data_IF_633226563419
#
_entry.id   IF_633226563419
#
_cell.length_a   1.000
_cell.length_b   1.000
_cell.length_c   1.000
_cell.angle_alpha   90.00
_cell.angle_beta   90.00
_cell.angle_gamma   90.00
#
_symmetry.space_group_name_H-M   'P 1'
#
loop_
_entity.id
_entity.type
_entity.pdbx_description
1 polymer ?
#
# COMPACT_ATOMS: atom_id res chain seq x y z
N UNK A 1 -11.70 -20.74 30.52
CA UNK A 1 -11.97 -20.29 28.80
C UNK A 1 -10.76 -20.94 27.83
N UNK A 2 -11.41 -21.51 26.94
CA UNK A 2 -9.99 -22.00 25.80
C UNK A 2 -9.47 -21.16 25.48
N UNK A 3 -8.63 -20.75 25.16
CA UNK A 3 -7.71 -19.63 24.05
C UNK A 3 -8.07 -20.00 22.32
N UNK A 4 -8.56 -19.69 21.77
CA UNK A 4 -8.54 -19.78 20.49
C UNK A 4 -7.40 -19.77 19.28
N UNK A 5 -7.52 -21.47 19.20
CA UNK A 5 -6.59 -21.54 18.18
C UNK A 5 -6.28 -20.80 16.73
N UNK A 6 -5.54 -20.29 16.60
CA UNK A 6 -5.92 -19.25 15.40
C UNK A 6 -5.65 -20.46 14.10
N UNK A 7 -5.58 -20.23 13.26
CA UNK A 7 -5.23 -21.11 11.68
C UNK A 7 -3.83 -21.02 11.37
N UNK A 8 -3.23 -21.84 11.88
CA UNK A 8 -1.60 -22.24 11.23
C UNK A 8 -1.20 -21.12 9.68
N UNK A 9 -2.19 -21.00 9.11
CA UNK A 9 -2.29 -21.05 7.43
C UNK A 9 -2.60 -19.60 7.36
N UNK A 10 -2.25 -18.53 6.86
CA UNK A 10 -3.00 -17.49 6.20
C UNK A 10 -2.72 -17.01 4.91
N UNK A 11 -4.34 -17.16 4.10
CA UNK A 11 -4.47 -17.03 2.61
C UNK A 11 -4.24 -15.40 2.62
N UNK A 12 -3.09 -15.32 1.65
CA UNK A 12 -2.97 -13.54 1.11
C UNK A 12 -3.26 -13.57 -0.73
N UNK A 13 -4.17 -12.65 -0.61
CA UNK A 13 -4.08 -12.34 -2.01
C UNK A 13 -3.60 -10.66 -2.60
N UNK A 14 -2.68 -10.95 -3.44
CA UNK A 14 -2.09 -9.66 -4.09
C UNK A 14 -2.73 -9.52 -5.16
N UNK A 15 -3.13 -7.89 -5.28
CA UNK A 15 -4.23 -7.52 -6.08
C UNK A 15 -3.24 -6.98 -7.46
N UNK A 16 -3.74 -7.22 -8.60
CA UNK A 16 -2.88 -7.18 -10.27
C UNK A 16 -3.96 -5.83 -10.76
N UNK A 17 -3.98 -4.66 -11.22
CA UNK A 17 -5.10 -4.02 -11.85
C UNK A 17 -4.32 -3.07 -12.78
N UNK A 18 -4.80 -2.87 -13.69
CA UNK A 18 -4.90 -2.05 -14.55
C UNK A 18 -5.04 -0.45 -14.08
N UNK A 19 -4.42 0.54 -13.55
CA UNK A 19 -4.75 1.43 -13.02
C UNK A 19 -5.37 2.33 -14.41
N UNK A 20 -6.62 3.15 -14.40
CA UNK A 20 -6.58 4.38 -15.13
C UNK A 20 -5.83 5.27 -14.30
N UNK A 21 -5.25 6.24 -15.45
CA UNK A 21 -3.96 7.04 -15.02
C UNK A 21 -4.64 8.41 -14.36
N UNK A 22 -4.65 8.52 -13.03
CA UNK A 22 -4.71 9.89 -12.16
C UNK A 22 -6.43 9.95 -11.76
N UNK A 23 -7.07 8.73 -12.27
CA UNK A 23 -8.04 8.36 -11.75
C UNK A 23 -8.87 7.83 -10.70
N UNK A 24 -8.59 8.72 -9.16
CA UNK A 24 -8.65 7.42 -7.65
C UNK A 24 -10.28 7.01 -7.97
N UNK A 25 -11.37 7.52 -8.41
CA UNK A 25 -12.54 6.74 -8.35
C UNK A 25 -12.65 5.72 -9.03
N UNK A 26 -12.20 5.47 -10.34
CA UNK A 26 -12.44 4.82 -11.17
C UNK A 26 -11.73 3.29 -10.48
N UNK A 27 -10.15 3.80 -10.20
CA UNK A 27 -9.31 2.93 -9.41
C UNK A 27 -9.75 2.01 -8.22
N UNK A 28 -10.47 2.98 -7.11
CA UNK A 28 -11.11 2.31 -5.93
C UNK A 28 -12.13 1.37 -6.26
N UNK A 29 -13.23 1.72 -7.65
CA UNK A 29 -14.30 1.27 -7.92
C UNK A 29 -13.70 0.00 -8.55
N UNK A 30 -12.87 0.03 -9.43
CA UNK A 30 -12.15 -1.71 -10.25
C UNK A 30 -11.68 -2.11 -8.79
N UNK A 31 -10.80 -1.77 -7.79
CA UNK A 31 -10.05 -2.48 -6.71
C UNK A 31 -11.00 -2.88 -5.56
N UNK A 32 -12.55 -2.68 -5.97
CA UNK A 32 -13.60 -3.43 -4.50
C UNK A 32 -13.97 -4.52 -5.60
N UNK A 33 -14.00 -4.31 -7.14
CA UNK A 33 -14.21 -6.08 -7.41
C UNK A 33 -12.81 -7.46 -7.20
N UNK A 34 -11.91 -6.39 -7.24
CA UNK A 34 -10.31 -7.80 -6.57
C UNK A 34 -10.82 -8.07 -5.46
N UNK A 35 -11.26 -6.72 -4.46
CA UNK A 35 -11.55 -7.15 -2.92
C UNK A 35 -12.26 -8.23 -2.60
N UNK A 36 -13.58 -8.26 -3.02
CA UNK A 36 -14.68 -9.31 -3.52
C UNK A 36 -14.15 -10.52 -3.87
N UNK A 37 -13.33 -10.65 -4.81
CA UNK A 37 -12.98 -11.92 -5.45
C UNK A 37 -11.73 -12.50 -4.24
N UNK A 38 -11.33 -11.82 -4.12
CA UNK A 38 -10.04 -12.15 -3.03
C UNK A 38 -10.81 -13.09 -1.34
N UNK A 39 -12.11 -11.76 -0.73
CA UNK A 39 -12.59 -12.32 -0.24
C UNK A 39 -13.38 -13.81 -0.48
N UNK A 40 -13.90 -13.64 -1.45
CA UNK A 40 -14.61 -14.92 -1.53
C UNK A 40 -14.01 -16.21 -1.85
N UNK A 41 -12.70 -15.84 -2.51
CA UNK A 41 -11.43 -17.09 -2.67
C UNK A 41 -11.06 -17.24 -0.84
N UNK A 42 -11.13 -16.87 0.06
CA UNK A 42 -10.89 -16.95 1.34
C UNK A 42 -9.44 -16.63 1.95
N UNK A 43 -9.12 -15.70 0.71
CA UNK A 43 -7.93 -14.51 1.53
C UNK A 43 -8.28 -13.88 2.87
N UNK A 44 -7.64 -13.65 3.66
CA UNK A 44 -7.75 -12.69 5.10
C UNK A 44 -7.15 -11.21 5.02
N UNK A 45 -6.37 -11.66 3.99
CA UNK A 45 -5.31 -9.95 3.93
C UNK A 45 -5.44 -9.64 2.14
N UNK A 46 -5.89 -9.17 1.78
CA UNK A 46 -5.57 -8.49 0.32
C UNK A 46 -4.51 -7.59 0.24
N UNK A 47 -3.77 -7.41 -0.58
CA UNK A 47 -2.76 -6.36 -0.81
C UNK A 47 -2.69 -5.65 -2.09
N UNK A 48 -3.15 -4.13 -2.65
CA UNK A 48 -3.15 -3.65 -3.05
C UNK A 48 -1.44 -3.18 -3.99
N UNK A 49 -1.64 -2.76 -5.09
CA UNK A 49 0.05 -2.15 -5.53
C UNK A 49 0.07 -1.07 -5.28
N UNK A 50 1.02 -0.23 -5.14
CA UNK A 50 1.74 0.91 -5.10
C UNK A 50 1.33 1.78 -5.68
N UNK A 51 0.80 3.10 -4.97
CA UNK A 51 -0.06 4.24 -6.11
C UNK A 51 -1.68 3.73 -6.54
N UNK A 52 -2.09 2.13 -6.08
CA UNK A 52 -2.98 1.97 -7.02
C UNK A 52 -4.47 2.65 -7.07
N UNK A 53 -4.50 3.78 -6.97
CA UNK A 53 -5.28 4.41 -6.99
C UNK A 53 -5.32 5.80 -8.11
N UNK A 54 -3.63 6.25 -8.33
CA UNK A 54 -3.19 7.01 -9.41
C UNK A 54 -2.55 6.88 -10.68
N UNK A 55 -2.50 5.33 -10.52
CA UNK A 55 -0.79 4.83 -10.97
C UNK A 55 0.33 5.54 -10.87
N UNK A 56 0.98 5.08 -11.14
CA UNK A 56 2.41 5.65 -10.76
C UNK A 56 3.12 7.08 -11.86
N UNK A 57 2.46 8.10 -10.88
CA UNK A 57 2.26 9.59 -11.31
C UNK A 57 3.48 10.27 -10.49
N UNK A 58 4.33 11.70 -11.80
CA UNK A 58 5.42 12.20 -11.34
C UNK A 58 4.65 13.17 -10.97
N UNK A 59 3.60 13.71 -11.28
CA UNK A 59 2.84 14.77 -10.27
C UNK A 59 1.69 14.52 -9.48
N UNK A 60 2.19 13.86 -8.13
CA UNK A 60 1.31 13.31 -7.01
C UNK A 60 0.80 14.46 -6.12
N UNK A 61 1.60 16.26 -5.97
CA UNK A 61 0.74 16.86 -5.20
C UNK A 61 -0.83 16.82 -5.10
N UNK A 62 -1.53 17.33 -6.45
CA UNK A 62 -2.82 17.36 -6.72
C UNK A 62 -3.53 16.36 -5.90
N UNK A 63 -3.07 15.07 -5.62
CA UNK A 63 -4.07 13.94 -5.15
C UNK A 63 -3.58 13.89 -3.32
N UNK A 64 -3.01 15.13 -3.10
CA UNK A 64 -1.97 14.54 -1.44
C UNK A 64 -3.48 14.73 -0.45
N UNK A 65 -3.40 13.63 0.51
CA UNK A 65 -4.50 13.56 1.52
C UNK A 65 -3.90 13.70 2.68
N UNK A 66 -4.50 13.95 3.70
CA UNK A 66 -4.21 13.14 5.41
C UNK A 66 -4.67 12.13 5.14
N UNK A 67 -3.73 11.54 6.44
CA UNK A 67 -4.12 10.43 7.29
C UNK A 67 -4.87 10.57 8.46
N UNK A 68 -5.71 9.58 8.50
CA UNK A 68 -6.73 9.26 7.87
C UNK A 68 -7.31 10.10 6.67
N UNK A 69 -7.67 10.00 5.91
CA UNK A 69 -8.17 10.61 4.84
C UNK A 69 -8.93 10.19 3.52
N UNK A 70 -9.53 10.39 2.51
CA UNK A 70 -10.35 9.56 1.61
C UNK A 70 -10.32 8.68 1.40
N UNK A 71 -9.20 8.27 0.80
CA UNK A 71 -8.71 6.53 0.16
C UNK A 71 -8.55 5.66 1.20
N UNK A 72 -7.77 6.00 2.54
CA UNK A 72 -7.84 5.27 3.75
C UNK A 72 -9.49 4.88 4.37
N UNK A 73 -10.37 5.88 4.25
CA UNK A 73 -11.87 5.83 4.87
C UNK A 73 -12.48 4.94 3.43
N UNK A 74 -12.11 4.67 2.71
CA UNK A 74 -12.87 4.24 1.41
C UNK A 74 -12.06 2.55 1.27
N UNK A 75 -11.17 2.30 1.52
CA UNK A 75 -10.75 1.09 1.73
C UNK A 75 -10.92 0.64 3.02
N UNK A 76 -11.25 1.67 4.46
CA UNK A 76 -11.51 0.54 5.35
C UNK A 76 -12.84 0.49 5.62
N UNK A 77 -13.83 1.00 4.60
CA UNK A 77 -15.60 0.61 4.62
C UNK A 77 -15.53 -0.72 3.14
N UNK A 78 -14.51 -1.35 2.48
CA UNK A 78 -14.13 -2.17 1.75
C UNK A 78 -13.64 -3.37 2.82
N UNK A 79 -13.20 -3.32 3.61
CA UNK A 79 -12.36 -4.08 4.31
C UNK A 79 -13.30 -4.68 5.39
N UNK A 80 -14.18 -3.48 6.01
CA UNK A 80 -15.29 -4.10 6.87
C UNK A 80 -16.56 -4.71 6.01
N UNK A 81 -16.42 -4.60 4.95
CA UNK A 81 -17.81 -5.17 3.93
C UNK A 81 -17.39 -6.44 4.01
N UNK A 82 -16.02 -6.72 3.21
CA UNK A 82 -15.96 -8.16 2.93
C UNK A 82 -14.87 -8.65 4.16
N UNK A 83 -15.08 -8.06 5.42
CA UNK A 83 -14.48 -9.25 6.43
C UNK A 83 -13.18 -9.17 5.89
N UNK A 84 -12.37 -8.39 6.00
CA UNK A 84 -11.02 -8.85 5.28
C UNK A 84 -9.77 -7.67 5.70
N UNK A 85 -8.34 -8.27 5.70
CA UNK A 85 -7.60 -7.01 5.49
C UNK A 85 -7.30 -6.67 4.40
N UNK A 86 -6.97 -4.90 4.26
CA UNK A 86 -6.63 -4.44 3.30
C UNK A 86 -5.29 -3.92 3.24
N UNK A 87 -4.42 -3.95 2.51
CA UNK A 87 -3.00 -3.19 2.37
C UNK A 87 -3.27 -2.03 1.43
N UNK A 88 -2.99 -0.99 1.75
CA UNK A 88 -2.56 -0.06 0.20
C UNK A 88 -1.60 1.14 0.57
N UNK A 89 -1.47 2.25 -0.28
CA UNK A 89 -0.93 3.09 -0.52
C UNK A 89 -1.26 4.07 -0.96
N UNK A 90 -1.16 5.49 -0.28
CA UNK A 90 -1.49 6.75 -0.85
C UNK A 90 -0.26 7.84 -1.05
N UNK A 91 -1.17 8.89 -1.52
CA UNK A 91 -0.01 9.72 -1.61
C UNK A 91 -0.75 10.89 -0.42
N UNK A 92 0.38 11.09 0.84
CA UNK A 92 0.06 11.28 1.85
C UNK A 92 0.65 13.06 1.64
N UNK A 93 -0.26 13.84 2.23
CA UNK A 93 0.73 15.41 2.27
C UNK A 93 0.98 15.76 3.59
N UNK A 94 2.50 16.22 3.14
CA UNK A 94 3.59 16.28 4.26
C UNK A 94 4.24 16.85 3.71
N UNK A 95 4.85 18.02 5.15
CA UNK A 95 5.84 19.25 4.72
C UNK A 95 5.66 19.22 3.52
N UNK A 96 6.95 19.88 3.16
CA UNK A 96 6.94 20.91 1.57
C UNK A 96 6.81 20.39 0.37
N UNK A 97 6.81 18.53 0.40
CA UNK A 97 6.35 17.74 -0.32
C UNK A 97 5.79 16.27 0.02
N UNK A 98 4.59 15.76 -0.93
CA UNK A 98 3.77 14.75 -0.48
C UNK A 98 4.76 13.61 -0.48
N UNK A 99 4.43 12.79 0.39
CA UNK A 99 5.25 11.04 0.10
C UNK A 99 4.35 10.14 0.28
N UNK A 100 4.79 9.05 -0.41
CA UNK A 100 4.14 7.64 -0.49
C UNK A 100 4.05 7.06 0.75
N UNK A 101 3.02 6.74 1.26
CA UNK A 101 2.44 6.14 2.57
C UNK A 101 1.97 4.87 2.42
N UNK A 102 2.14 3.30 3.31
CA UNK A 102 1.41 2.54 3.04
C UNK A 102 0.62 2.57 4.33
N UNK A 103 -0.82 1.90 4.50
CA UNK A 103 -1.53 1.79 5.13
C UNK A 103 -2.37 0.45 5.20
N UNK A 104 -2.93 -0.21 6.77
CA UNK A 104 -3.41 -1.17 6.70
C UNK A 104 -4.50 -0.69 7.25
N UNK A 105 -5.96 -1.32 7.01
CA UNK A 105 -6.91 -1.40 7.31
C UNK A 105 -7.93 -2.98 7.46
N UNK A 106 -8.47 -3.02 8.74
CA UNK A 106 -8.99 -4.03 9.59
C UNK A 106 -10.33 -4.50 9.30
N UNK A 107 -11.05 -5.70 9.39
CA UNK A 107 -12.55 -6.15 8.96
C UNK A 107 -13.42 -5.29 9.71
N UNK A 108 -12.78 -4.59 11.33
CA UNK A 108 -13.84 -3.64 12.33
C UNK A 108 -13.80 -2.37 11.66
N UNK A 109 -12.65 -1.89 10.60
CA UNK A 109 -12.87 -0.58 9.75
C UNK A 109 -11.77 0.28 10.87
N UNK A 110 -10.97 -0.21 11.30
CA UNK A 110 -10.02 0.37 12.48
C UNK A 110 -8.48 0.54 11.20
N UNK A 111 -7.91 1.49 11.62
CA UNK A 111 -6.79 1.70 10.27
C UNK A 111 -5.30 1.94 10.89
N UNK A 112 -3.92 1.43 10.33
CA UNK A 112 -3.08 2.14 10.73
C UNK A 112 -1.78 2.69 9.47
N UNK A 113 -1.16 3.01 9.69
CA UNK A 113 -0.51 3.54 8.48
C UNK A 113 1.19 3.43 9.18
N UNK A 114 2.29 2.90 8.00
CA UNK A 114 3.45 2.81 8.04
C UNK A 114 4.21 3.73 7.17
N UNK A 115 5.44 4.31 7.21
CA UNK A 115 6.51 4.95 5.99
C UNK A 115 7.75 4.17 6.22
N UNK A 116 7.79 4.30 5.05
CA UNK A 116 9.27 3.92 4.30
C UNK A 116 10.11 5.45 3.90
N UNK A 117 11.08 5.14 4.58
CA UNK A 117 12.33 5.95 4.27
C UNK A 117 12.15 6.46 2.82
N UNK A 118 11.59 7.74 1.98
CA UNK A 118 11.36 8.13 0.84
C UNK A 118 13.03 8.31 -0.06
N UNK A 119 13.62 6.87 -0.44
CA UNK A 119 14.08 7.00 -1.82
C UNK A 119 13.55 6.99 -2.78
N UNK A 120 13.26 8.07 -3.79
CA UNK A 120 13.09 8.40 -4.79
C UNK A 120 13.56 7.34 -5.72
N UNK A 121 12.48 6.71 -6.95
CA UNK A 121 13.38 5.99 -7.96
C UNK A 121 14.56 7.18 -8.45
N UNK A 122 15.51 6.30 -8.21
CA UNK A 122 16.59 7.16 -9.16
C UNK A 122 16.80 7.50 -10.29
N UNK A 123 15.98 7.07 -11.33
CA UNK A 123 15.50 7.65 -12.88
C UNK A 123 14.74 8.91 -12.83
N UNK A 124 13.68 9.35 -11.69
CA UNK A 124 13.19 10.28 -12.04
C UNK A 124 14.54 11.49 -11.10
N UNK A 125 15.23 12.08 -11.96
CA UNK A 125 16.26 13.25 -11.37
C UNK A 125 15.65 14.22 -11.08
N UNK A 126 15.06 14.36 -10.02
CA UNK A 126 14.81 15.66 -9.38
C UNK A 126 15.98 16.18 -8.93
N UNK A 127 16.02 17.41 -9.56
CA UNK A 127 17.33 18.42 -9.12
C UNK A 127 16.96 19.01 -7.81
N UNK A 128 17.51 18.18 -6.76
CA UNK A 128 17.62 18.80 -5.04
C UNK A 128 17.94 17.90 -4.06
N UNK A 129 19.20 18.02 -3.19
CA UNK A 129 19.26 17.82 -2.53
C UNK A 129 18.38 17.45 -1.12
N UNK A 130 18.50 16.07 -0.53
CA UNK A 130 17.21 15.69 0.25
C UNK A 130 18.50 14.90 1.21
N UNK A 131 18.08 15.13 2.51
CA UNK A 131 19.28 14.50 3.28
C UNK A 131 18.03 13.30 4.05
N UNK A 132 19.13 11.76 4.16
CA UNK A 132 18.28 10.91 4.43
C UNK A 132 18.00 10.84 5.83
N UNK A 133 16.91 10.39 6.61
CA UNK A 133 16.17 10.59 7.92
C UNK A 133 16.38 9.13 8.39
N UNK A 134 16.42 8.91 9.92
CA UNK A 134 16.46 7.69 10.52
C UNK A 134 15.43 7.23 11.49
N UNK A 135 14.30 6.35 10.75
CA UNK A 135 13.43 5.69 11.10
C UNK A 135 13.19 5.32 12.79
N UNK A 136 12.80 6.09 14.03
CA UNK A 136 12.70 4.85 15.24
C UNK A 136 11.71 4.14 15.05
N UNK A 137 12.03 3.11 15.78
CA UNK A 137 10.89 1.87 15.58
C UNK A 137 10.00 2.23 16.81
N UNK A 138 9.04 2.75 17.20
CA UNK A 138 8.66 2.82 18.55
C UNK A 138 7.54 1.38 18.57
N UNK A 139 8.17 0.13 18.94
CA UNK A 139 7.45 -1.00 19.73
C UNK A 139 7.08 -0.40 21.13
N UNK A 140 5.32 -0.39 21.26
CA UNK A 140 5.14 -0.27 22.85
C UNK A 140 4.42 -1.67 22.63
N UNK A 141 4.74 -3.14 23.65
CA UNK A 141 4.16 -4.26 23.96
C UNK A 141 3.45 -4.01 25.10
N UNK A 142 1.65 -4.06 24.48
CA UNK A 142 0.71 -4.31 25.32
C UNK A 142 -0.38 -5.15 24.81
N UNK A 143 -0.03 -6.62 25.31
CA UNK A 143 -1.47 -7.47 24.82
C UNK A 143 -2.32 -7.58 23.97
N UNK A 144 -1.43 -8.24 23.04
CA UNK A 144 -2.33 -9.33 21.75
C UNK A 144 -1.53 -10.07 21.40
N UNK A 145 -2.06 -11.47 20.72
CA UNK A 145 -1.03 -12.15 19.97
C UNK A 145 -0.12 -11.80 18.91
N UNK A 146 1.01 -11.63 18.44
CA UNK A 146 1.61 -11.13 17.44
C UNK A 146 0.95 -11.38 16.00
N UNK A 147 0.55 -10.04 15.47
CA UNK A 147 0.41 -9.51 13.97
C UNK A 147 1.76 -9.01 13.85
N UNK A 148 2.50 -9.38 12.95
CA UNK A 148 3.32 -8.57 12.10
C UNK A 148 2.40 -6.90 11.57
N UNK A 149 2.75 -5.92 12.45
CA UNK A 149 2.18 -5.08 12.05
C UNK A 149 3.04 -3.98 10.68
N UNK A 150 3.36 -4.20 10.19
CA UNK A 150 4.60 -3.71 9.23
C UNK A 150 4.16 -4.20 7.68
N UNK A 151 3.96 -2.91 6.80
CA UNK A 151 3.85 -2.58 4.88
C UNK A 151 4.97 -2.05 5.18
N UNK A 152 5.68 -2.26 3.96
CA UNK A 152 7.36 -1.88 2.99
C UNK A 152 6.62 -1.66 1.88
N UNK A 153 7.00 -0.66 0.99
CA UNK A 153 6.91 -0.38 -0.14
C UNK A 153 8.20 -0.81 -0.52
N UNK A 154 8.21 -1.84 -1.77
CA UNK A 154 9.12 -2.51 -2.72
C UNK A 154 9.81 -1.23 -3.31
N UNK A 155 10.91 -1.15 -3.49
CA UNK A 155 11.87 -0.47 -4.43
C UNK A 155 12.55 -2.10 -5.10
N UNK A 156 12.53 -2.42 -6.90
CA UNK A 156 13.02 -2.95 -7.08
C UNK A 156 14.23 -2.64 -7.79
N UNK A 157 15.41 -2.58 -7.09
CA UNK A 157 17.00 -2.21 -7.94
C UNK A 157 16.82 -3.17 -9.36
N UNK A 158 16.73 -2.54 -10.14
CA UNK A 158 16.90 -2.91 -11.78
C UNK A 158 18.82 -2.90 -12.05
N UNK A 159 19.53 -4.60 -12.15
CA UNK A 159 20.82 -4.35 -12.42
C UNK A 159 20.88 -3.42 -14.03
N UNK A 160 21.60 -2.11 -13.23
CA UNK A 160 22.35 -1.52 -14.42
C UNK A 160 22.89 -2.51 -15.52
N UNK A 161 22.51 -3.09 -16.21
CA UNK A 161 22.88 -3.34 -17.76
C UNK A 161 22.32 -2.62 -19.25
N UNK A 162 23.07 -2.25 -20.18
CA UNK A 162 22.77 -1.65 -21.10
C UNK A 162 21.71 -2.99 -21.87
N UNK A 163 20.47 -2.45 -22.16
CA UNK A 163 19.33 -3.51 -22.83
C UNK A 163 19.84 -3.53 -24.14
N UNK A 164 20.07 -4.82 -24.62
CA UNK A 164 20.57 -5.53 -26.26
C UNK A 164 19.49 -5.79 -26.69
N UNK A 165 18.82 -5.15 -27.59
CA UNK A 165 17.78 -5.24 -28.74
C UNK A 165 18.13 -6.73 -28.68
N UNK A 166 17.36 -7.55 -28.58
CA UNK A 166 17.37 -9.39 -29.82
C UNK A 166 17.04 -9.11 -30.69
N UNK A 167 18.08 -9.45 -31.88
CA UNK A 167 17.43 -9.53 -33.28
C UNK A 167 16.13 -10.55 -33.48
N UNK A 168 15.13 -10.16 -34.58
CA UNK A 168 14.00 -11.20 -34.79
C UNK A 168 14.74 -12.35 -35.34
N UNK A 169 14.35 -13.61 -34.23
CA UNK A 169 13.65 -15.25 -35.06
C UNK A 169 12.98 -15.78 -33.96
#
# INVERSE_FOLDING_TARGET
MSIPVLPTTLRVALIQQATVWQEPEANLARGRGFVQAAAWSGARVAVFPELFTLGFTMAPEPFAEAIPGPTVERVGALSKEFGIHLVGSVVEAHGPHPRNAAFVTAPDGSSWRSTASSTPFPTARRTGTTRAGRTARSSRSMGSPAACRSATTCVSRSPSGPWRPGAPR
#
